data_IF_116193888298
#
_entry.id   IF_116193888298
#
_cell.length_a   1.000
_cell.length_b   1.000
_cell.length_c   1.000
_cell.angle_alpha   90.00
_cell.angle_beta   90.00
_cell.angle_gamma   90.00
#
_symmetry.space_group_name_H-M   'P 1'
#
loop_
_entity.id
_entity.type
_entity.pdbx_description
1 polymer ?
#
# COMPACT_ATOMS: atom_id res chain seq x y z
N UNK A 1 20.38 7.75 14.46
CA UNK A 1 19.76 7.21 13.82
C UNK A 1 19.83 5.93 13.68
N UNK A 2 18.46 4.97 14.16
CA UNK A 2 18.52 3.30 13.10
C UNK A 2 18.87 3.63 11.88
N UNK A 3 18.96 2.64 10.70
CA UNK A 3 19.18 2.68 9.46
C UNK A 3 17.02 2.26 9.25
N UNK A 4 16.65 3.30 8.33
CA UNK A 4 15.11 3.01 8.42
C UNK A 4 14.99 2.62 7.22
N UNK A 5 14.07 2.00 6.86
CA UNK A 5 13.75 1.32 5.30
C UNK A 5 12.07 1.17 5.18
N UNK A 6 11.88 2.11 3.92
CA UNK A 6 10.55 2.63 3.66
C UNK A 6 10.10 1.97 2.51
N UNK A 7 9.16 1.37 2.72
CA UNK A 7 8.50 0.81 1.28
C UNK A 7 6.96 0.77 1.29
N UNK A 8 6.16 1.35 -0.28
CA UNK A 8 5.04 0.89 -0.11
C UNK A 8 4.61 0.74 -1.31
N UNK A 9 2.66 0.42 -1.53
CA UNK A 9 2.11 -0.12 -2.82
C UNK A 9 2.72 -1.51 -3.35
N UNK A 10 2.63 -2.34 -2.63
CA UNK A 10 3.24 -3.43 -2.64
C UNK A 10 2.19 -4.44 -3.54
N UNK A 11 1.05 -4.02 -3.32
CA UNK A 11 -0.11 -4.39 -3.98
C UNK A 11 0.17 -6.34 -4.79
N UNK A 12 0.29 -7.24 -3.95
CA UNK A 12 0.24 -8.46 -4.18
C UNK A 12 1.72 -9.04 -5.04
N UNK A 13 2.64 -7.62 -5.27
CA UNK A 13 3.48 -8.08 -5.84
C UNK A 13 4.86 -8.79 -4.89
N UNK A 14 4.75 -10.66 -4.76
CA UNK A 14 5.16 -10.76 -3.53
C UNK A 14 6.79 -11.19 -3.99
N UNK A 15 7.20 -11.59 -5.14
CA UNK A 15 8.22 -11.94 -5.86
C UNK A 15 8.97 -10.94 -5.84
N UNK A 16 8.92 -9.37 -6.04
CA UNK A 16 9.48 -7.90 -5.98
C UNK A 16 9.28 -7.71 -4.52
N UNK A 17 8.38 -7.74 -3.88
CA UNK A 17 8.96 -7.37 -2.56
C UNK A 17 10.07 -7.97 -1.54
N UNK A 18 9.93 -9.50 -1.97
CA UNK A 18 10.99 -10.62 -1.31
C UNK A 18 12.20 -9.98 -1.99
N UNK A 19 12.36 -9.71 -3.66
CA UNK A 19 13.63 -9.24 -4.07
C UNK A 19 14.43 -8.28 -3.38
N UNK A 20 13.38 -6.89 -3.33
CA UNK A 20 13.40 -5.76 -2.65
C UNK A 20 14.09 -5.99 -1.22
N UNK A 21 13.80 -6.71 -0.45
CA UNK A 21 14.03 -6.54 0.86
C UNK A 21 15.55 -7.87 1.23
N UNK A 22 15.72 -8.59 0.23
CA UNK A 22 16.84 -8.99 -0.43
C UNK A 22 18.38 -7.99 -1.13
N UNK A 23 17.82 -7.13 -1.98
CA UNK A 23 18.55 -6.49 -2.28
C UNK A 23 18.92 -5.44 -1.48
N UNK A 24 18.31 -4.95 -0.54
CA UNK A 24 18.30 -3.62 0.46
C UNK A 24 19.37 -4.49 1.87
N UNK A 25 19.35 -6.15 1.73
CA UNK A 25 19.78 -6.67 2.93
C UNK A 25 19.23 -6.49 4.19
N UNK A 26 17.73 -6.86 4.34
CA UNK A 26 17.18 -5.81 5.39
C UNK A 26 17.50 -6.78 6.34
N UNK A 27 17.88 -6.59 7.64
CA UNK A 27 17.88 -7.61 8.90
C UNK A 27 17.01 -6.82 10.02
N UNK A 28 16.44 -8.03 10.32
CA UNK A 28 15.29 -7.66 11.84
C UNK A 28 15.95 -7.02 12.50
N UNK A 29 15.72 -6.37 13.55
CA UNK A 29 16.15 -6.02 14.59
C UNK A 29 17.42 -5.23 14.81
N UNK A 30 18.33 -5.38 13.90
CA UNK A 30 19.38 -4.57 13.33
C UNK A 30 18.32 -2.65 12.21
N UNK A 31 17.41 -3.01 11.25
CA UNK A 31 17.15 -2.08 10.79
C UNK A 31 15.65 -1.97 11.40
N UNK A 32 15.01 -0.62 10.98
CA UNK A 32 13.77 -0.59 11.68
C UNK A 32 12.96 -0.23 10.11
N UNK A 33 11.98 -1.65 9.62
CA UNK A 33 11.18 -1.22 8.30
C UNK A 33 9.78 -0.69 8.86
N UNK A 34 9.29 0.18 7.56
CA UNK A 34 8.30 0.84 7.97
C UNK A 34 7.44 0.31 6.36
N UNK A 35 5.83 0.20 6.48
CA UNK A 35 5.52 -0.22 5.51
C UNK A 35 4.33 0.78 5.25
N UNK A 36 3.83 1.49 3.74
CA UNK A 36 3.30 2.36 4.41
C UNK A 36 1.86 2.09 3.90
N UNK A 37 0.95 0.77 3.36
CA UNK A 37 -0.07 0.11 3.12
C UNK A 37 0.14 -0.39 1.64
N UNK A 38 -1.29 -0.23 0.79
CA UNK A 38 -1.78 -0.97 -0.32
C UNK A 38 -0.81 -2.34 -0.30
N UNK A 39 -0.99 -3.34 0.23
CA UNK A 39 -0.26 -5.14 0.29
C UNK A 39 -1.00 -5.65 -0.51
N UNK A 40 -2.37 -5.40 -0.87
CA UNK A 40 -3.49 -6.22 -1.44
C UNK A 40 -3.97 -5.38 -2.68
N UNK A 41 -4.77 -6.69 -3.47
CA UNK A 41 -5.49 -5.65 -4.95
C UNK A 41 -4.45 -5.56 -6.34
N UNK A 42 -4.75 -6.42 -7.50
CA UNK A 42 -4.31 -5.96 -8.42
C UNK A 42 -3.11 -7.25 -9.02
N UNK A 43 -2.13 -7.26 -8.19
CA UNK A 43 -1.08 -8.49 -8.33
C UNK A 43 -1.25 -9.67 -7.78
N UNK A 44 -0.48 -10.49 -8.30
CA UNK A 44 -0.88 -12.35 -8.23
C UNK A 44 -0.86 -12.66 -6.93
N UNK A 45 -0.70 -12.18 -5.75
CA UNK A 45 -0.57 -13.20 -4.55
C UNK A 45 -0.46 -11.70 -3.37
N UNK A 46 -1.57 -11.06 -2.98
CA UNK A 46 -2.17 -10.51 -2.03
C UNK A 46 -2.50 -11.13 -0.51
N UNK A 47 -2.82 -12.41 -0.75
CA UNK A 47 -2.62 -13.64 0.27
C UNK A 47 -1.00 -13.83 0.87
N UNK A 48 -0.14 -13.63 0.19
CA UNK A 48 0.91 -13.81 0.33
C UNK A 48 1.93 -12.82 0.94
N UNK A 49 1.52 -11.46 0.32
CA UNK A 49 2.12 -10.37 0.62
C UNK A 49 1.65 -10.11 2.06
N UNK A 50 0.12 -10.28 2.19
CA UNK A 50 -0.40 -10.05 4.25
C UNK A 50 0.57 -11.10 4.75
N UNK A 51 0.85 -12.50 4.58
CA UNK A 51 1.26 -13.23 5.09
C UNK A 51 2.86 -13.03 5.85
N UNK A 52 3.45 -12.43 4.70
CA UNK A 52 4.83 -11.25 4.88
C UNK A 52 5.07 -10.73 5.54
N UNK A 53 3.64 -9.49 5.65
CA UNK A 53 3.49 -8.39 6.32
C UNK A 53 3.57 -8.25 7.61
N UNK A 54 2.52 -9.78 7.70
CA UNK A 54 2.08 -9.91 8.97
C UNK A 54 3.63 -10.68 9.84
N UNK A 55 4.60 -11.55 9.29
CA UNK A 55 5.70 -12.09 10.09
C UNK A 55 6.37 -10.49 10.18
N UNK A 56 7.01 -9.67 9.28
CA UNK A 56 7.75 -8.65 9.62
C UNK A 56 7.32 -7.86 10.54
N UNK A 57 5.70 -7.61 10.75
CA UNK A 57 5.37 -6.72 12.06
C UNK A 57 6.06 -7.31 13.26
N UNK A 58 5.73 -9.20 13.34
CA UNK A 58 6.07 -9.52 14.57
C UNK A 58 7.53 -9.75 14.83
N UNK A 59 8.46 -9.06 13.95
CA UNK A 59 9.88 -8.96 13.59
C UNK A 59 10.24 -7.75 13.72
N UNK A 60 9.83 -6.64 14.35
CA UNK A 60 9.37 -5.53 14.66
C UNK A 60 8.75 -4.23 13.51
N UNK A 61 8.89 -4.60 12.19
CA UNK A 61 8.32 -3.51 11.13
C UNK A 61 7.04 -2.82 11.74
N UNK A 62 6.84 -1.46 11.52
CA UNK A 62 5.90 -0.39 11.43
C UNK A 62 5.12 -0.60 10.40
N UNK A 63 3.63 -0.90 10.44
CA UNK A 63 2.74 -1.64 9.24
C UNK A 63 1.92 -0.84 9.40
N UNK A 64 1.99 0.40 8.83
CA UNK A 64 0.23 1.20 8.25
C UNK A 64 -1.12 0.56 6.96
N UNK A 65 -1.87 1.01 7.41
CA UNK A 65 -3.10 0.97 6.65
C UNK A 65 -3.06 1.64 5.48
N UNK A 66 -3.12 1.40 3.96
CA UNK A 66 -3.27 1.79 2.97
C UNK A 66 -5.42 2.13 2.68
N UNK A 67 -5.26 2.54 1.23
CA UNK A 67 -6.54 2.70 1.05
C UNK A 67 -7.41 1.19 0.31
N UNK A 68 -6.36 0.73 -0.23
CA UNK A 68 -6.74 -0.73 -0.43
C UNK A 68 -6.88 -1.58 0.63
N UNK A 69 -6.80 -1.70 1.86
CA UNK A 69 -6.75 -2.65 2.90
C UNK A 69 -8.68 -1.81 3.35
N UNK A 70 -8.54 -0.18 3.24
CA UNK A 70 -9.88 -0.01 3.80
C UNK A 70 -10.88 -0.44 2.80
N UNK A 71 -10.49 -0.46 1.63
CA UNK A 71 -11.61 -1.03 1.02
C UNK A 71 -11.91 -2.31 0.41
N UNK A 72 -10.83 -3.10 1.10
CA UNK A 72 -11.06 -4.21 1.43
C UNK A 72 -12.02 -4.56 2.67
N UNK A 73 -11.64 -3.74 3.42
CA UNK A 73 -12.59 -4.07 4.68
C UNK A 73 -14.07 -3.75 4.72
N UNK A 74 -14.08 -2.28 4.09
CA UNK A 74 -15.51 -1.93 3.73
C UNK A 74 -16.49 -3.18 2.85
N UNK A 75 -15.63 -3.28 2.05
CA UNK A 75 -15.99 -4.28 0.67
C UNK A 75 -16.46 -5.99 1.59
N UNK A 76 -16.04 -6.34 2.07
CA UNK A 76 -16.27 -7.48 2.81
C UNK A 76 -17.26 -7.45 4.55
N UNK A 77 -16.89 -6.69 4.85
CA UNK A 77 -18.02 -6.49 6.28
C UNK A 77 -18.96 -5.68 6.27
N UNK A 78 -19.32 -4.59 5.18
CA UNK A 78 -21.03 -3.40 5.20
C UNK A 78 -22.23 -4.51 4.87
N UNK A 79 -21.92 -4.99 3.88
CA UNK A 79 -23.12 -5.77 3.66
C UNK A 79 -23.57 -4.96 2.30
N UNK A 80 -22.86 -4.18 1.98
CA UNK A 80 -23.23 -3.11 0.80
C UNK A 80 -22.50 -3.08 -0.38
N UNK A 81 -23.56 -3.09 -1.89
CA UNK A 81 -23.33 -3.30 -2.84
C UNK A 81 -22.26 -2.21 -3.50
N UNK A 82 -22.31 -1.19 -3.08
CA UNK A 82 -21.19 -0.50 -3.49
C UNK A 82 -20.00 -0.55 -3.33
N UNK A 83 -19.95 -0.43 -2.12
CA UNK A 83 -18.45 -0.82 -1.84
C UNK A 83 -17.75 -2.29 -1.93
N UNK A 84 -18.84 -3.63 -2.26
CA UNK A 84 -18.23 -4.97 -2.72
C UNK A 84 -17.58 -4.77 -4.63
N UNK A 85 -18.31 -3.55 -5.58
CA UNK A 85 -18.26 -3.47 -6.72
C UNK A 85 -17.30 -2.11 -6.76
N UNK A 86 -16.98 -1.32 -5.61
CA UNK A 86 -15.57 -0.42 -5.86
C UNK A 86 -14.81 -1.82 -5.61
N UNK A 87 -14.34 -2.29 -4.81
CA UNK A 87 -13.35 -2.92 -4.50
C UNK A 87 -13.53 -3.97 -5.43
N UNK A 88 -13.75 -5.05 -6.05
CA UNK A 88 -14.06 -6.02 -6.76
C UNK A 88 -14.03 -5.58 -8.22
N UNK A 89 -14.61 -5.25 -8.45
CA UNK A 89 -14.58 -4.87 -9.82
C UNK A 89 -14.25 -4.14 -10.70
N UNK A 90 -13.57 -3.02 -9.81
CA UNK A 90 -12.75 -1.74 -10.21
C UNK A 90 -11.30 -1.72 -9.90
N UNK A 91 -11.06 -1.91 -8.62
CA UNK A 91 -9.89 -1.57 -7.37
C UNK A 91 -8.91 -3.24 -7.84
N UNK A 92 -9.56 -3.99 -8.02
CA UNK A 92 -8.34 -5.46 -8.16
C UNK A 92 -8.68 -6.49 -6.60
N UNK A 93 -9.73 -6.18 -6.89
CA UNK A 93 -9.97 -7.09 -4.99
C UNK A 93 -10.82 -8.59 -5.73
N UNK A 94 -10.92 -9.03 -6.78
CA UNK A 94 -10.85 -9.84 -7.78
C UNK A 94 -9.32 -10.94 -7.53
N UNK A 95 -8.52 -10.35 -8.04
CA UNK A 95 -7.27 -10.58 -7.63
C UNK A 95 -6.82 -11.17 -6.22
N UNK A 96 -7.17 -10.11 -5.42
CA UNK A 96 -6.95 -10.69 -3.83
C UNK A 96 -7.72 -11.81 -3.51
N UNK A 97 -9.40 -11.59 -3.87
CA UNK A 97 -10.26 -12.91 -3.65
C UNK A 97 -9.79 -14.46 -4.40
N UNK A 98 -8.85 -14.28 -5.28
CA UNK A 98 -8.32 -15.56 -5.55
C UNK A 98 -6.97 -16.29 -5.50
N UNK A 99 -6.59 -14.92 -4.87
CA UNK A 99 -5.13 -15.34 -4.04
C UNK A 99 -5.29 -16.18 -2.68
N UNK A 100 -6.31 -15.80 -2.34
CA UNK A 100 -7.17 -16.63 -1.09
C UNK A 100 -7.78 -17.84 -1.85
N UNK A 101 -8.08 -18.46 -2.82
CA UNK A 101 -8.36 -19.54 -3.81
C UNK A 101 -9.57 -19.62 -3.91
N UNK A 102 -10.27 -18.66 -3.80
CA UNK A 102 -11.49 -18.28 -4.20
C UNK A 102 -11.69 -18.43 -5.59
N UNK A 103 -12.91 -19.13 -6.39
CA UNK A 103 -13.70 -19.17 -7.66
C UNK A 103 -14.45 -18.20 -8.09
N UNK A 104 -14.05 -17.61 -9.18
CA UNK A 104 -14.71 -16.00 -9.73
C UNK A 104 -16.83 -16.63 -9.62
N UNK A 105 -17.14 -17.78 -8.97
CA UNK A 105 -18.63 -17.89 -9.47
C UNK A 105 -19.00 -17.92 -7.33
N UNK A 106 -17.94 -17.40 -6.93
CA UNK A 106 -18.61 -17.42 -5.32
C UNK A 106 -18.05 -15.93 -5.09
N UNK A 107 -17.85 -15.10 -5.82
CA UNK A 107 -17.59 -13.48 -5.34
C UNK A 107 -18.11 -12.74 -6.69
N UNK A 108 -18.29 -13.34 -7.69
CA UNK A 108 -18.80 -12.30 -8.94
C UNK A 108 -20.32 -12.20 -8.93
N UNK A 109 -21.40 -10.85 -8.52
CA UNK A 109 -22.53 -10.71 -8.16
C UNK A 109 -23.30 -10.17 -9.62
N UNK A 110 -24.30 -10.77 -9.74
CA UNK A 110 -24.81 -10.52 -11.18
C UNK A 110 -25.57 -8.98 -10.65
N UNK A 111 -24.91 -8.00 -11.92
CA UNK A 111 -25.57 -7.41 -12.20
C UNK A 111 -27.76 -6.97 -12.49
N UNK A 112 -27.74 -7.80 -12.59
CA UNK A 112 -29.17 -8.10 -13.05
C UNK A 112 -29.61 -8.54 -11.73
N UNK A 113 -29.65 -8.67 -10.60
CA UNK A 113 -30.33 -9.80 -9.72
C UNK A 113 -29.47 -8.69 -8.43
N UNK A 114 -30.68 -8.50 -7.12
CA UNK A 114 -30.60 -8.51 -5.90
C UNK A 114 -29.47 -8.43 -5.65
N UNK A 115 -28.26 -7.17 -5.07
CA UNK A 115 -27.35 -7.94 -4.40
C UNK A 115 -27.16 -8.76 -3.01
N UNK A 116 -26.64 -9.58 -3.01
CA UNK A 116 -26.36 -10.26 -2.00
C UNK A 116 -25.09 -10.51 -1.57
N UNK A 117 -24.34 -10.11 -0.48
CA UNK A 117 -23.29 -10.24 -0.38
C UNK A 117 -22.61 -11.66 -0.06
N UNK A 118 -21.62 -11.61 -1.19
CA UNK A 118 -20.81 -13.21 -0.93
C UNK A 118 -20.44 -13.25 0.35
N UNK A 119 -20.79 -15.15 0.90
CA UNK A 119 -20.32 -15.57 1.65
C UNK A 119 -19.12 -16.27 1.82
N UNK A 120 -18.02 -15.88 1.77
CA UNK A 120 -16.54 -15.84 1.71
C UNK A 120 -16.09 -16.58 3.13
N UNK A 121 -15.46 -17.71 3.41
CA UNK A 121 -14.84 -17.89 4.38
C UNK A 121 -13.41 -18.74 4.08
N UNK A 122 -12.49 -18.02 4.90
CA UNK A 122 -11.56 -18.57 5.26
C UNK A 122 -10.51 -18.11 6.15
N UNK A 123 -10.19 -19.66 6.78
CA UNK A 123 -9.37 -19.21 8.60
C UNK A 123 -8.39 -18.02 7.87
N UNK A 124 -7.77 -17.83 7.06
CA UNK A 124 -6.62 -17.21 6.44
C UNK A 124 -6.84 -15.54 6.17
N UNK A 125 -8.06 -15.53 5.18
CA UNK A 125 -8.78 -14.18 4.96
C UNK A 125 -9.25 -13.70 6.27
N UNK A 126 -9.91 -14.64 6.79
CA UNK A 126 -10.35 -13.80 8.74
C UNK A 126 -9.34 -13.29 9.45
N UNK A 127 -7.76 -14.05 9.71
CA UNK A 127 -6.76 -13.58 10.04
C UNK A 127 -6.30 -12.23 9.41
N UNK A 128 -6.48 -12.33 8.24
CA UNK A 128 -5.72 -11.00 7.91
C UNK A 128 -6.93 -9.90 7.84
N UNK A 129 -7.86 -10.23 7.76
CA UNK A 129 -8.86 -9.09 8.10
C UNK A 129 -8.67 -8.40 9.56
N UNK A 130 -8.63 -9.14 10.72
CA UNK A 130 -8.12 -8.82 12.11
C UNK A 130 -7.29 -7.84 12.29
N UNK A 131 -5.85 -8.92 11.30
CA UNK A 131 -4.38 -7.91 11.39
C UNK A 131 -4.94 -6.47 10.61
N UNK A 132 -5.35 -6.35 9.50
CA UNK A 132 -5.42 -4.93 8.61
C UNK A 132 -6.65 -4.26 9.64
N UNK A 133 -7.40 -4.70 10.16
CA UNK A 133 -8.29 -3.55 11.00
C UNK A 133 -7.45 -3.32 12.42
N UNK A 134 -6.55 -3.71 13.25
CA UNK A 134 -5.26 -3.33 13.85
C UNK A 134 -4.62 -2.58 13.35
N UNK A 135 -4.44 -2.18 12.40
CA UNK A 135 -3.13 -1.25 11.52
C UNK A 135 -3.32 0.09 12.21
N UNK A 136 -2.27 0.95 12.12
CA UNK A 136 -2.15 2.59 12.10
C UNK A 136 -2.47 2.88 10.56
N UNK A 137 -2.47 4.25 10.79
CA UNK A 137 -2.87 4.94 9.56
C UNK A 137 -1.16 5.77 8.93
N UNK A 138 -1.00 6.53 10.24
CA UNK A 138 0.31 7.46 10.39
C UNK A 138 1.16 7.14 11.48
N UNK A 139 2.36 7.74 11.38
CA UNK A 139 2.89 7.64 12.16
C UNK A 139 3.95 8.66 12.60
N UNK A 140 4.47 9.24 13.56
CA UNK A 140 5.90 10.22 13.47
C UNK A 140 6.78 9.66 14.34
N UNK A 141 7.80 9.99 13.63
CA UNK A 141 9.45 9.43 14.17
C UNK A 141 10.25 10.75 13.68
N UNK A 142 10.87 11.15 14.58
CA UNK A 142 11.94 12.08 14.75
C UNK A 142 11.50 13.36 13.86
N UNK A 143 11.96 13.75 12.71
CA UNK A 143 11.73 14.88 11.82
C UNK A 143 10.38 14.10 10.96
N UNK A 144 10.29 13.01 10.56
CA UNK A 144 9.45 12.35 9.76
C UNK A 144 8.00 11.97 10.14
N UNK A 145 7.10 12.26 8.98
CA UNK A 145 5.67 11.58 8.96
C UNK A 145 5.68 10.43 7.71
N UNK A 146 5.24 9.37 8.67
CA UNK A 146 4.74 8.11 7.32
C UNK A 146 3.40 7.66 7.37
N UNK A 147 3.16 8.15 6.22
CA UNK A 147 1.29 8.31 5.95
C UNK A 147 1.07 7.24 4.59
N UNK A 148 0.03 6.73 4.21
CA UNK A 148 -0.18 6.48 2.80
C UNK A 148 -0.20 7.04 2.31
N UNK A 149 -1.20 8.19 1.83
CA UNK A 149 -1.59 9.26 1.36
C UNK A 149 -0.36 9.98 1.02
N UNK A 150 -1.20 11.28 2.58
CA UNK A 150 -0.91 12.36 2.61
C UNK A 150 -1.77 12.91 3.90
N UNK A 151 -1.65 14.25 4.09
CA UNK A 151 -2.18 15.02 5.28
C UNK A 151 -2.44 16.09 4.94
N UNK A 152 -3.66 16.74 5.65
CA UNK A 152 -4.33 17.78 5.34
C UNK A 152 -3.75 19.18 5.58
N UNK A 153 -3.54 19.71 4.85
CA UNK A 153 -2.09 21.06 4.68
C UNK A 153 -2.43 21.65 5.60
N UNK A 154 -3.49 22.42 6.11
CA UNK A 154 -4.29 23.48 6.40
C UNK A 154 -4.79 22.99 8.32
N UNK A 155 -4.84 21.33 8.48
CA UNK A 155 -5.42 21.03 9.37
C UNK A 155 -4.46 20.30 10.61
N UNK A 156 -4.10 20.84 11.60
CA UNK A 156 -2.98 19.77 12.41
C UNK A 156 -3.07 18.34 12.26
N UNK A 157 -2.41 17.67 12.57
CA UNK A 157 -2.00 15.98 12.28
C UNK A 157 -3.11 15.54 12.90
N UNK A 158 -3.01 15.51 14.27
CA UNK A 158 -3.95 14.95 15.14
C UNK A 158 -5.73 15.35 14.79
N UNK A 159 -5.66 16.04 14.06
CA UNK A 159 -7.00 16.51 13.34
C UNK A 159 -7.51 16.52 11.99
N UNK A 160 -6.78 15.70 11.54
CA UNK A 160 -7.04 15.28 10.39
C UNK A 160 -7.44 13.92 10.26
N UNK A 161 -8.56 14.15 9.20
CA UNK A 161 -9.53 13.15 8.76
C UNK A 161 -8.72 11.76 8.50
N UNK A 162 -9.23 10.53 8.59
CA UNK A 162 -8.68 9.25 8.25
C UNK A 162 -8.67 9.03 7.30
N UNK A 163 -9.69 9.66 6.20
CA UNK A 163 -9.65 9.57 5.01
C UNK A 163 -8.87 10.66 4.45
N UNK A 164 -8.36 11.76 4.92
CA UNK A 164 -6.91 12.34 4.17
C UNK A 164 -5.77 11.38 4.08
N UNK A 165 -5.32 10.89 5.34
CA UNK A 165 -4.23 9.97 5.35
C UNK A 165 -4.66 8.92 4.51
N UNK A 166 -5.53 8.17 4.19
CA UNK A 166 -5.93 7.02 2.92
C UNK A 166 -5.81 7.75 1.67
N UNK A 167 -6.67 8.81 1.16
CA UNK A 167 -6.91 9.53 -0.36
C UNK A 167 -6.56 10.26 -0.90
N UNK A 168 -5.48 11.72 0.01
CA UNK A 168 -5.67 12.75 -0.25
C UNK A 168 -4.41 12.97 -1.20
N UNK A 169 -4.50 13.90 -1.95
CA UNK A 169 -3.81 13.95 -3.15
C UNK A 169 -2.97 15.67 -3.36
N UNK A 170 -3.47 16.01 -4.54
CA UNK A 170 -3.39 17.52 -4.94
C UNK A 170 -3.34 18.25 -3.94
N UNK A 171 -4.40 18.75 -3.02
CA UNK A 171 -4.01 19.37 -1.97
C UNK A 171 -3.04 19.49 -0.90
N UNK A 172 -2.94 18.19 -0.96
CA UNK A 172 -1.64 17.96 -0.02
C UNK A 172 -0.17 17.90 -0.73
N UNK A 173 -0.12 17.42 -1.79
CA UNK A 173 0.97 17.55 -2.86
C UNK A 173 1.89 18.82 -3.02
N UNK A 174 0.28 19.66 -3.12
CA UNK A 174 0.90 21.37 -4.03
C UNK A 174 0.88 22.07 -2.33
N UNK A 175 0.36 21.68 -1.28
CA UNK A 175 -0.05 22.64 -0.32
C UNK A 175 0.29 22.31 0.94
N UNK A 176 0.91 20.97 1.51
CA UNK A 176 1.75 21.37 2.52
C UNK A 176 2.96 22.01 2.83
N UNK A 177 3.16 22.41 3.93
CA UNK A 177 3.98 23.71 4.26
C UNK A 177 4.64 23.08 5.55
N UNK A 178 4.60 21.73 6.11
CA UNK A 178 5.05 21.63 7.55
C UNK A 178 6.35 21.47 7.74
N UNK A 179 6.94 21.12 8.75
CA UNK A 179 8.57 21.21 9.26
C UNK A 179 9.20 20.30 8.95
N UNK A 180 8.09 18.96 9.31
CA UNK A 180 8.49 17.86 9.26
C UNK A 180 8.56 17.20 7.60
N UNK A 181 9.36 16.13 7.49
CA UNK A 181 9.29 15.66 6.23
C UNK A 181 8.42 14.06 6.22
N UNK A 182 7.39 14.48 5.29
CA UNK A 182 6.16 13.73 5.05
C UNK A 182 6.52 12.53 3.68
N UNK A 183 6.74 11.14 4.46
CA UNK A 183 7.09 9.91 3.09
C UNK A 183 5.82 9.09 3.29
N UNK A 184 5.16 9.20 1.78
CA UNK A 184 3.90 8.81 1.25
C UNK A 184 4.27 7.64 0.17
N UNK A 185 3.21 6.72 -0.10
CA UNK A 185 2.68 6.13 -1.39
C UNK A 185 1.28 7.06 -1.73
N UNK A 186 0.58 5.97 -2.52
CA UNK A 186 -0.44 5.95 -2.99
C UNK A 186 -0.79 6.78 -4.78
N UNK A 187 -0.15 7.39 -4.66
CA UNK A 187 0.28 8.35 -5.97
C UNK A 187 1.66 7.55 -6.83
N UNK A 188 1.49 6.94 -7.66
CA UNK A 188 2.84 6.96 -8.44
C UNK A 188 3.15 8.10 -8.49
N UNK A 189 4.82 7.84 -8.74
CA UNK A 189 5.47 9.49 -9.29
C UNK A 189 5.44 9.43 -10.15
N UNK A 190 5.19 8.96 -11.21
CA UNK A 190 5.16 9.81 -12.18
C UNK A 190 4.31 10.91 -12.25
N UNK A 191 3.30 10.61 -12.08
CA UNK A 191 2.00 11.58 -11.77
C UNK A 191 2.60 12.89 -11.24
N UNK A 192 3.84 13.09 -9.87
CA UNK A 192 4.14 13.82 -9.16
C UNK A 192 5.23 14.82 -9.84
N UNK A 193 6.01 13.45 -11.06
CA UNK A 193 6.71 14.44 -11.64
C UNK A 193 6.58 14.83 -13.18
N UNK A 194 5.03 14.88 -13.55
CA UNK A 194 4.48 14.94 -14.86
C UNK A 194 5.44 13.58 -16.25
N UNK A 195 5.86 12.92 -15.64
CA UNK A 195 6.85 11.95 -16.67
C UNK A 195 6.21 10.85 -16.67
N UNK A 196 5.55 10.21 -17.47
CA UNK A 196 5.41 8.57 -17.41
C UNK A 196 6.43 7.88 -17.33
N UNK A 197 7.62 8.03 -17.77
CA UNK A 197 8.74 7.04 -17.69
C UNK A 197 9.60 7.10 -16.24
N UNK A 198 9.56 8.21 -15.26
CA UNK A 198 10.32 8.41 -14.58
C UNK A 198 9.44 7.91 -13.02
N UNK A 199 10.09 6.59 -12.46
CA UNK A 199 9.53 5.99 -11.31
C UNK A 199 9.76 5.75 -10.31
N UNK A 200 10.76 7.17 -10.04
CA UNK A 200 11.88 6.96 -8.99
C UNK A 200 11.09 8.13 -7.79
N UNK A 201 11.77 7.38 -6.51
CA UNK A 201 11.44 8.50 -5.37
C UNK A 201 10.84 10.24 -5.78
N UNK A 202 9.95 10.41 -5.23
CA UNK A 202 9.75 11.75 -5.33
C UNK A 202 10.25 12.76 -4.45
N UNK A 203 11.21 13.65 -4.47
CA UNK A 203 11.63 14.69 -3.69
C UNK A 203 10.83 16.15 -3.86
N UNK A 204 9.70 16.02 -3.16
CA UNK A 204 9.49 17.56 -3.50
C UNK A 204 10.14 18.71 -2.83
N UNK A 205 10.33 20.10 -2.80
CA UNK A 205 10.64 21.06 -2.85
C UNK A 205 9.88 21.24 -1.19
N UNK A 206 8.57 21.05 -0.46
CA UNK A 206 7.55 21.70 0.33
C UNK A 206 8.26 19.92 1.41
N UNK A 207 8.92 19.57 1.19
CA UNK A 207 8.88 18.56 2.64
C UNK A 207 8.21 16.97 2.18
N UNK A 208 8.16 16.97 0.70
CA UNK A 208 6.93 15.91 1.07
C UNK A 208 8.30 14.74 -0.09
N UNK A 209 8.09 13.58 0.55
CA UNK A 209 9.04 12.56 -0.32
C UNK A 209 7.70 11.27 -0.85
N UNK A 210 7.23 11.08 -2.06
CA UNK A 210 6.31 10.70 -2.62
C UNK A 210 7.57 9.00 -3.30
N UNK A 211 7.13 7.52 -2.81
CA UNK A 211 7.90 6.64 -2.79
C UNK A 211 7.42 5.63 -4.00
N UNK A 212 5.70 5.44 -4.43
CA UNK A 212 4.70 4.92 -5.16
C UNK A 212 5.78 4.50 -6.22
N UNK A 213 6.92 4.31 -6.76
CA UNK A 213 6.73 3.59 -8.03
C UNK A 213 6.26 2.84 -9.17
N UNK A 214 4.68 3.08 -8.72
CA UNK A 214 3.50 2.29 -9.32
C UNK A 214 4.24 0.85 -10.00
N UNK A 215 4.62 0.28 -9.19
CA UNK A 215 5.27 -1.70 -9.56
C UNK A 215 4.54 -2.39 -10.28
N UNK A 216 2.71 -2.27 -9.85
CA UNK A 216 1.90 -3.18 -10.59
C UNK A 216 1.35 -2.03 -11.78
N UNK A 217 1.50 -1.35 -11.96
CA UNK A 217 1.52 0.03 -13.71
C UNK A 217 2.81 -0.61 -14.79
N UNK A 218 3.50 -1.62 -14.48
CA UNK A 218 4.89 -1.83 -14.98
C UNK A 218 5.96 -0.36 -14.58
N UNK A 219 5.77 -0.15 -13.32
CA UNK A 219 6.67 0.73 -13.18
C UNK A 219 8.06 -0.02 -12.19
N UNK A 220 8.01 0.37 -10.89
CA UNK A 220 8.80 -0.23 -10.15
C UNK A 220 8.31 -0.20 -8.43
N UNK A 221 8.73 -1.16 -7.58
CA UNK A 221 9.12 -1.12 -6.24
C UNK A 221 9.92 -0.56 -5.62
N UNK A 222 10.01 0.28 -5.07
CA UNK A 222 11.21 1.70 -4.57
C UNK A 222 10.89 1.07 -3.02
N UNK A 223 12.59 1.26 -2.36
CA UNK A 223 12.75 1.67 -0.84
C UNK A 223 13.76 2.86 -0.45
N UNK A 224 12.59 3.53 0.57
CA UNK A 224 13.70 4.82 0.87
C UNK A 224 14.36 4.60 2.46
N UNK A 225 15.66 4.84 2.26
CA UNK A 225 16.47 4.78 2.93
C UNK A 225 17.01 5.92 3.74
N UNK A 226 16.46 6.20 4.97
CA UNK A 226 17.00 7.37 5.77
C UNK A 226 17.96 6.76 6.82
N UNK A 227 18.94 8.54 7.14
CA UNK A 227 18.21 9.51 7.25
C UNK A 227 18.87 9.66 5.81
N UNK A 228 19.85 9.25 5.18
CA UNK A 228 20.63 9.57 4.03
C UNK A 228 19.81 9.70 2.61
N UNK A 229 18.55 9.72 2.45
CA UNK A 229 17.59 9.28 1.37
C UNK A 229 17.83 8.74 0.28
N UNK A 230 18.45 7.04 0.50
CA UNK A 230 19.14 6.38 -0.46
C UNK A 230 18.16 5.89 -1.24
N UNK A 231 17.70 5.77 -2.30
CA UNK A 231 16.99 5.13 -3.12
C UNK A 231 17.04 3.60 -3.38
N UNK A 232 16.36 2.39 -3.20
CA UNK A 232 16.76 1.24 -4.16
C UNK A 232 15.29 0.99 -4.54
N UNK A 233 15.20 0.48 -5.64
CA UNK A 233 14.04 0.16 -6.65
C UNK A 233 14.29 -1.55 -7.43
N UNK A 234 13.42 -2.22 -7.51
CA UNK A 234 13.35 -3.70 -8.02
C UNK A 234 11.91 -3.14 -9.53
N UNK A 235 12.08 -3.65 -10.24
CA UNK A 235 11.64 -3.60 -11.52
C UNK A 235 10.44 -5.08 -11.44
N UNK A 236 9.15 -4.68 -11.76
CA UNK A 236 8.52 -6.42 -11.99
C UNK A 236 9.54 -6.89 -13.17
N UNK A 237 9.61 -8.18 -13.15
CA UNK A 237 10.28 -8.71 -14.55
C UNK A 237 8.66 -9.58 -15.29
N UNK A 238 8.56 -8.73 -16.07
CA UNK A 238 7.50 -9.24 -17.06
C UNK A 238 7.91 -10.53 -17.67
N UNK A 239 7.60 -11.84 -17.20
CA UNK A 239 7.97 -12.94 -18.15
C UNK A 239 7.09 -12.49 -19.80
N UNK A 240 8.27 -12.11 -20.85
CA UNK A 240 7.90 -12.49 -21.62
C UNK A 240 7.21 -13.84 -22.05
N UNK A 241 5.91 -13.48 -23.08
CA UNK A 241 5.53 -14.83 -23.28
C UNK A 241 7.01 -15.60 -24.31
N UNK A 242 7.35 -16.96 -23.62
CA UNK A 242 8.14 -18.11 -24.43
C UNK A 242 7.33 -18.12 -25.84
N UNK A 243 7.79 -17.35 -26.77
CA UNK A 243 7.47 -17.72 -28.49
C UNK A 243 7.14 -19.32 -28.46
#
# INVERSE_FOLDING_TARGET
>A
MKRTLVISDIHGEITAFNQLLSEINYEPGTDQLILLGDYVDRGEDSKAVLDKVMQLRELGAIVLKGNHEDMMIKALTSGEERPWRHWVDRNGGNETLRSYGFREEEYIVSPDLPFEQPQLSSDALKKHLEFICSLDIYIELDDFIFVHAGVHPETPIHETEERDFLWIRDPFHNGYSGEKKVVFGHTPTKYLYKDDTNHSIFLGENNIIGIDGGAVYGGQLNCLELPGLTPYSVKLISEEPSE
#
